data_IF_154831899057
#
_entry.id   IF_154831899057
#
_cell.length_a   1.000
_cell.length_b   1.000
_cell.length_c   1.000
_cell.angle_alpha   90.00
_cell.angle_beta   90.00
_cell.angle_gamma   90.00
#
_symmetry.space_group_name_H-M   'P 1'
#
loop_
_entity.id
_entity.type
_entity.pdbx_description
1 polymer ?
#
# COMPACT_ATOMS: atom_id res chain seq x y z
N UNK A 1 6.24 -19.34 -18.79
CA UNK A 1 4.57 -19.66 -17.64
C UNK A 1 4.93 -18.70 -17.01
N UNK A 2 4.21 -18.41 -15.85
CA UNK A 2 4.41 -17.44 -14.16
C UNK A 2 5.18 -18.91 -13.71
N UNK A 3 5.95 -18.29 -12.87
CA UNK A 3 6.66 -18.96 -11.95
C UNK A 3 5.98 -19.28 -10.54
N UNK A 4 6.48 -20.56 -10.00
CA UNK A 4 5.54 -20.67 -8.95
C UNK A 4 5.38 -19.38 -7.66
N UNK A 5 6.70 -18.74 -7.57
CA UNK A 5 6.84 -17.66 -6.62
C UNK A 5 6.31 -16.23 -6.92
N UNK A 6 5.81 -16.19 -7.96
CA UNK A 6 5.24 -15.23 -8.76
C UNK A 6 4.03 -15.13 -8.38
N UNK A 7 3.25 -16.45 -8.62
CA UNK A 7 2.09 -16.88 -8.28
C UNK A 7 1.54 -16.48 -6.89
N UNK A 8 2.83 -17.72 -5.85
CA UNK A 8 2.26 -17.25 -4.42
C UNK A 8 2.54 -15.56 -4.07
N UNK A 9 3.27 -14.67 -4.65
CA UNK A 9 3.38 -13.42 -4.15
C UNK A 9 1.90 -12.93 -4.49
N UNK A 10 1.51 -13.17 -5.69
CA UNK A 10 -0.10 -12.45 -6.00
C UNK A 10 -1.10 -12.81 -5.57
N UNK A 11 -0.86 -14.18 -4.45
CA UNK A 11 -1.44 -14.60 -3.78
C UNK A 11 -1.86 -13.98 -1.92
N UNK A 12 -0.49 -13.80 -1.83
CA UNK A 12 -0.12 -12.64 -0.61
C UNK A 12 -0.82 -11.24 -1.11
N UNK A 13 -0.36 -10.66 -1.98
CA UNK A 13 -0.74 -9.41 -2.19
C UNK A 13 -2.57 -9.62 -2.47
N UNK A 14 -2.95 -10.67 -2.73
CA UNK A 14 -4.47 -10.45 -2.55
C UNK A 14 -5.25 -10.58 -0.79
N UNK A 15 -4.27 -11.93 -0.64
CA UNK A 15 -4.94 -11.90 1.05
C UNK A 15 -4.84 -10.81 1.85
N UNK A 16 -3.16 -10.14 1.10
CA UNK A 16 -3.05 -8.51 2.22
C UNK A 16 -4.66 -8.04 2.08
N UNK A 17 -5.11 -7.34 1.02
CA UNK A 17 -6.03 -6.52 0.62
C UNK A 17 -7.44 -6.82 1.06
N UNK A 18 -7.51 -7.99 1.57
CA UNK A 18 -8.91 -8.75 1.79
C UNK A 18 -8.49 -8.44 3.50
N UNK A 19 -7.50 -8.84 3.95
CA UNK A 19 -7.36 -8.53 5.47
C UNK A 19 -7.19 -7.06 5.31
N UNK A 20 -6.53 -5.99 4.69
CA UNK A 20 -6.86 -4.94 5.08
C UNK A 20 -8.86 -4.80 5.34
N UNK A 21 -8.90 -5.15 4.43
CA UNK A 21 -10.51 -5.02 4.22
C UNK A 21 -11.06 -5.46 5.26
N UNK A 22 -11.59 -6.45 5.89
CA UNK A 22 -12.07 -7.54 6.91
C UNK A 22 -11.60 -6.92 7.83
N UNK A 23 -10.60 -6.20 8.33
CA UNK A 23 -9.54 -6.21 9.62
C UNK A 23 -9.65 -5.31 10.09
N UNK A 24 -9.33 -4.26 9.34
CA UNK A 24 -9.60 -2.71 9.67
C UNK A 24 -10.91 -2.26 9.66
N UNK A 25 -12.18 -2.45 9.67
CA UNK A 25 -12.89 -1.65 10.44
C UNK A 25 -13.49 -2.50 11.40
N UNK A 26 -12.65 -3.84 11.42
CA UNK A 26 -13.43 -4.71 12.83
C UNK A 26 -12.43 -4.53 13.89
N UNK A 27 -10.80 -3.80 13.88
CA UNK A 27 -10.26 -3.68 14.73
C UNK A 27 -10.21 -2.70 15.42
N UNK A 28 -10.15 -2.59 16.85
CA UNK A 28 -10.01 -1.68 17.98
C UNK A 28 -9.28 -2.04 18.98
N UNK A 29 -8.77 -1.44 19.96
CA UNK A 29 -7.78 -2.12 20.91
C UNK A 29 -8.28 -0.94 22.48
N UNK A 30 -9.11 -1.38 22.98
CA UNK A 30 -9.40 -0.92 24.37
C UNK A 30 -8.39 -0.53 25.16
N UNK A 31 -7.00 -1.13 25.50
CA UNK A 31 -6.26 -0.91 25.89
C UNK A 31 -5.56 0.64 25.57
N UNK A 32 -6.00 0.90 24.51
CA UNK A 32 -4.75 2.09 23.82
C UNK A 32 -6.15 3.18 23.89
N UNK A 33 -5.17 4.74 23.98
CA UNK A 33 -5.89 5.74 24.34
C UNK A 33 -6.35 6.28 23.72
N UNK A 34 -6.40 6.02 22.00
CA UNK A 34 -7.26 6.28 21.04
C UNK A 34 -7.87 4.60 20.80
N UNK A 35 -8.94 4.49 21.58
CA UNK A 35 -9.70 2.90 21.11
C UNK A 35 -9.68 2.64 19.31
N UNK A 36 -9.99 3.63 18.72
CA UNK A 36 -9.90 2.61 17.37
C UNK A 36 -9.20 3.74 16.23
N UNK A 37 -8.17 4.51 16.41
CA UNK A 37 -7.53 5.36 15.67
C UNK A 37 -6.34 4.74 15.00
N UNK A 38 -5.26 5.23 16.02
CA UNK A 38 -3.82 4.91 15.79
C UNK A 38 -3.51 3.51 15.58
N UNK A 39 -4.06 2.68 16.25
CA UNK A 39 -3.46 1.04 16.00
C UNK A 39 -4.20 0.29 14.84
N UNK A 40 -4.89 0.76 14.43
CA UNK A 40 -5.83 0.52 12.95
C UNK A 40 -4.93 1.20 12.00
N UNK A 41 -3.93 2.19 12.25
CA UNK A 41 -3.11 2.61 11.17
C UNK A 41 -1.86 1.71 11.32
N UNK A 42 -1.31 1.49 12.58
CA UNK A 42 -0.24 0.70 12.28
C UNK A 42 -0.17 -0.81 11.68
N UNK A 43 -1.64 -1.27 11.95
CA UNK A 43 -2.03 -2.49 11.08
C UNK A 43 -2.01 -2.75 9.91
N UNK A 44 -2.60 -1.69 9.21
CA UNK A 44 -2.78 -1.09 7.67
C UNK A 44 -1.33 -0.70 7.12
N UNK A 45 -0.58 -0.17 8.04
CA UNK A 45 1.02 0.02 7.69
C UNK A 45 1.68 -1.30 7.34
N UNK A 46 1.43 -2.04 8.31
CA UNK A 46 2.55 -3.33 8.33
C UNK A 46 1.38 -4.11 7.58
N UNK A 47 0.42 -4.43 6.78
CA UNK A 47 -0.60 -5.27 5.46
C UNK A 47 0.09 -4.33 4.23
N UNK A 48 0.38 -3.25 4.14
CA UNK A 48 0.94 -2.62 2.77
C UNK A 48 2.40 -3.03 3.09
N UNK A 49 3.62 -2.53 3.76
CA UNK A 49 4.59 -3.77 3.42
C UNK A 49 4.76 -4.75 3.38
N UNK A 50 4.25 -5.82 4.43
CA UNK A 50 4.51 -7.38 3.32
C UNK A 50 3.70 -7.16 1.62
N UNK A 51 2.69 -6.35 1.44
CA UNK A 51 1.82 -6.39 0.27
C UNK A 51 3.19 -5.70 -0.97
N UNK A 52 4.26 -4.83 -0.38
CA UNK A 52 5.16 -4.17 -1.22
C UNK A 52 5.97 -5.11 -1.31
N UNK A 53 6.83 -6.11 -0.04
CA UNK A 53 7.69 -7.21 -0.30
C UNK A 53 7.36 -7.79 -1.13
N UNK A 54 6.17 -8.41 -1.17
CA UNK A 54 5.50 -9.50 -2.23
C UNK A 54 5.77 -8.58 -3.30
N UNK A 55 5.22 -8.13 -4.22
CA UNK A 55 5.19 -6.65 -4.83
C UNK A 55 6.28 -7.09 -5.26
N UNK A 56 7.89 -6.28 -4.91
CA UNK A 56 9.25 -6.14 -4.94
C UNK A 56 9.72 -7.82 -5.34
N UNK A 57 9.56 -8.64 -4.39
CA UNK A 57 10.16 -10.17 -4.99
C UNK A 57 9.35 -10.53 -6.44
N UNK A 58 8.10 -10.33 -6.40
CA UNK A 58 7.84 -10.65 -8.10
C UNK A 58 8.41 -10.00 -8.91
N UNK A 59 8.27 -8.51 -9.23
CA UNK A 59 8.91 -7.42 -9.58
C UNK A 59 10.22 -8.28 -10.21
N UNK A 60 11.47 -8.79 -9.15
CA UNK A 60 12.96 -8.94 -9.30
C UNK A 60 12.70 -10.21 -10.21
N UNK A 61 11.57 -11.11 -9.83
CA UNK A 61 11.72 -12.23 -10.22
C UNK A 61 11.24 -12.17 -12.13
N UNK A 62 9.88 -11.48 -12.57
CA UNK A 62 9.54 -11.27 -13.51
C UNK A 62 11.08 -10.55 -14.71
N UNK A 63 11.57 -9.38 -14.04
CA UNK A 63 12.23 -8.83 -14.73
C UNK A 63 13.25 -10.23 -14.74
N UNK A 64 14.09 -10.68 -13.81
CA UNK A 64 15.47 -11.66 -14.15
C UNK A 64 15.03 -12.80 -15.44
N UNK A 65 13.35 -12.51 -15.16
CA UNK A 65 12.97 -13.68 -16.15
C UNK A 65 12.69 -13.64 -17.55
N UNK A 66 13.45 -12.19 -18.00
CA UNK A 66 13.08 -11.81 -19.35
C UNK A 66 11.45 -11.02 -19.65
N UNK A 67 10.97 -10.86 -18.45
CA UNK A 67 9.69 -10.69 -18.46
C UNK A 67 9.15 -8.72 -17.99
N UNK A 68 8.59 -8.54 -19.38
CA UNK A 68 8.04 -7.13 -18.92
C UNK A 68 6.69 -6.97 -17.91
N UNK A 69 6.40 -6.80 -16.32
CA UNK A 69 7.21 -5.56 -15.47
C UNK A 69 6.29 -4.84 -15.42
N UNK A 70 5.41 -4.89 -14.08
CA UNK A 70 4.21 -4.15 -13.60
C UNK A 70 3.36 -4.35 -14.69
N UNK A 71 1.93 -4.02 -14.69
CA UNK A 71 0.80 -4.19 -15.63
C UNK A 71 0.11 -2.77 -15.60
N UNK A 72 0.68 -2.34 -14.70
CA UNK A 72 -0.22 -0.36 -15.08
C UNK A 72 1.13 0.54 -15.60
N UNK A 73 0.13 1.01 -16.53
CA UNK A 73 0.52 2.26 -17.58
C UNK A 73 0.17 3.34 -17.02
N UNK A 74 0.80 4.55 -17.22
CA UNK A 74 0.57 6.11 -17.35
C UNK A 74 -0.88 6.45 -17.86
N UNK A 75 -1.20 5.46 -18.89
CA UNK A 75 -2.56 5.17 -19.16
C UNK A 75 -4.04 4.78 -18.62
N UNK A 76 -3.41 4.04 -17.32
CA UNK A 76 -4.14 4.01 -16.49
C UNK A 76 -4.97 4.54 -16.12
N UNK A 77 -6.35 4.59 -15.96
CA UNK A 77 -7.07 6.13 -15.44
C UNK A 77 -6.45 5.53 -14.00
N UNK A 78 -6.51 6.65 -13.12
CA UNK A 78 -6.06 6.83 -12.03
C UNK A 78 -4.59 6.76 -11.35
N UNK A 79 -4.14 6.48 -12.19
CA UNK A 79 -2.21 6.10 -12.32
C UNK A 79 -1.39 7.41 -11.99
N UNK A 80 -1.90 8.20 -13.20
CA UNK A 80 -1.63 9.68 -12.93
C UNK A 80 -2.04 10.63 -11.92
N UNK A 81 -3.01 11.02 -11.51
CA UNK A 81 -3.87 11.43 -10.79
C UNK A 81 -2.94 10.92 -9.24
N UNK A 82 -2.30 9.33 -8.98
CA UNK A 82 -1.82 8.73 -7.59
C UNK A 82 -0.51 9.67 -7.72
N UNK A 83 0.03 9.22 -8.99
CA UNK A 83 1.59 9.97 -9.03
C UNK A 83 1.63 11.39 -8.83
N UNK A 84 0.96 12.25 -9.01
CA UNK A 84 0.95 13.43 -8.94
C UNK A 84 0.82 14.13 -7.64
N UNK A 85 -0.35 12.85 -6.99
CA UNK A 85 -0.86 12.94 -5.36
C UNK A 85 0.86 12.78 -4.39
N UNK A 86 1.44 11.63 -5.46
CA UNK A 86 2.87 10.92 -4.27
C UNK A 86 3.81 12.06 -4.48
N UNK A 87 3.79 13.00 -5.35
CA UNK A 87 4.85 13.97 -5.60
C UNK A 87 4.80 15.57 -5.22
N UNK A 88 3.35 15.42 -5.09
CA UNK A 88 2.39 16.59 -4.16
C UNK A 88 3.15 16.69 -2.94
N UNK A 89 2.98 15.48 -2.38
CA UNK A 89 2.75 14.77 -0.73
C UNK A 89 4.91 15.21 -0.17
N UNK A 90 5.59 14.46 -1.32
CA UNK A 90 6.73 14.47 -1.31
C UNK A 90 7.59 16.00 -1.34
N UNK A 91 6.95 17.07 -2.20
CA UNK A 91 7.39 18.40 -2.38
C UNK A 91 6.37 18.91 -0.95
N UNK A 92 5.56 18.75 -0.58
CA UNK A 92 5.02 19.25 0.86
C UNK A 92 5.51 18.71 2.39
N UNK A 93 6.00 17.34 2.27
CA UNK A 93 7.03 17.22 3.12
C UNK A 93 8.21 17.36 3.14
N UNK A 94 9.10 17.88 2.18
CA UNK A 94 10.38 18.26 2.03
C UNK A 94 10.60 19.55 3.07
N UNK A 95 9.68 20.24 1.96
CA UNK A 95 9.43 22.14 2.36
C UNK A 95 8.45 22.08 3.73
N UNK A 96 8.34 21.15 4.65
CA UNK A 96 7.76 21.48 5.61
C UNK A 96 8.13 22.40 7.02
N UNK A 97 8.11 22.67 7.63
CA UNK A 97 7.86 23.99 8.93
C UNK A 97 8.38 22.47 9.81
N UNK A 98 8.03 21.28 9.85
CA UNK A 98 8.15 20.04 10.91
C UNK A 98 8.02 18.85 9.95
N UNK A 99 9.02 18.77 8.99
CA UNK A 99 9.01 17.69 8.30
C UNK A 99 9.05 16.02 8.75
N UNK A 100 9.70 15.92 10.14
CA UNK A 100 9.22 14.84 11.07
C UNK A 100 7.97 14.50 10.99
N UNK A 101 6.81 15.93 11.84
CA UNK A 101 5.94 15.54 11.81
C UNK A 101 4.91 15.26 10.31
N UNK A 102 5.49 15.96 9.21
CA UNK A 102 5.01 15.71 7.81
C UNK A 102 4.88 14.27 7.84
N UNK A 103 6.55 13.33 7.87
CA UNK A 103 6.60 12.17 7.32
C UNK A 103 5.93 11.00 8.33
N UNK A 104 6.23 11.18 9.86
CA UNK A 104 5.50 10.39 10.40
C UNK A 104 4.09 10.04 10.90
N UNK A 105 3.77 11.76 10.51
CA UNK A 105 2.27 11.88 11.50
C UNK A 105 2.57 12.53 13.32
N UNK A 106 1.66 13.25 13.45
CA UNK A 106 1.53 13.26 15.03
C UNK A 106 1.79 11.97 16.16
N UNK A 107 1.78 12.54 17.10
CA UNK A 107 2.05 11.34 18.10
C UNK A 107 0.77 10.72 18.41
N UNK A 108 -0.42 11.61 18.59
CA UNK A 108 -1.61 11.63 18.51
C UNK A 108 -2.84 10.50 17.06
N UNK A 109 -2.13 10.76 16.16
CA UNK A 109 -3.22 10.44 14.83
C UNK A 109 -1.92 9.42 14.27
N UNK A 110 -0.82 9.13 13.63
CA UNK A 110 -0.01 8.90 13.37
C UNK A 110 -0.06 8.93 11.44
N UNK A 111 -0.84 10.07 11.51
CA UNK A 111 -1.69 10.40 10.13
C UNK A 111 -0.58 11.37 9.70
N UNK A 112 0.66 11.49 8.45
CA UNK A 112 1.57 11.19 7.53
C UNK A 112 2.01 11.08 6.35
N UNK A 113 3.01 11.57 5.35
CA UNK A 113 3.21 10.86 4.45
C UNK A 113 3.05 9.79 4.29
N UNK A 114 3.99 8.60 5.02
CA UNK A 114 4.14 7.48 4.81
C UNK A 114 2.77 6.82 5.19
N UNK A 115 1.80 7.18 6.03
CA UNK A 115 0.14 6.45 6.20
C UNK A 115 -0.09 7.15 4.52
N UNK A 116 -0.38 7.91 4.25
CA UNK A 116 -0.86 8.27 2.71
C UNK A 116 -0.14 7.40 1.88
N UNK A 117 0.87 6.89 1.83
CA UNK A 117 2.02 6.21 0.97
C UNK A 117 1.52 5.03 1.10
N UNK A 118 1.20 4.27 2.58
CA UNK A 118 1.31 3.01 2.82
C UNK A 118 -0.65 2.50 2.17
N UNK A 119 -1.64 3.58 1.77
CA UNK A 119 -2.59 3.36 1.31
C UNK A 119 -2.90 3.64 -0.10
N UNK A 120 -1.66 4.38 -0.49
CA UNK A 120 -1.27 4.31 -2.34
C UNK A 120 -1.01 3.22 -2.81
N UNK A 121 -0.18 2.22 -2.05
CA UNK A 121 0.50 1.26 -2.07
C UNK A 121 -0.59 -0.04 -2.40
N UNK A 122 -1.49 -0.21 -1.54
CA UNK A 122 -2.72 -1.18 -1.46
C UNK A 122 -3.92 -0.44 -2.45
N UNK A 123 -3.76 0.24 -3.05
CA UNK A 123 -4.52 0.78 -4.26
C UNK A 123 -3.89 0.65 -5.04
N UNK A 124 -2.75 1.11 -5.28
CA UNK A 124 -2.07 0.50 -6.90
C UNK A 124 -1.68 -1.09 -6.86
N UNK A 125 -1.75 -1.89 -5.98
CA UNK A 125 -1.70 -2.78 -5.88
C UNK A 125 -3.27 -3.46 -5.96
N UNK A 126 -3.82 -3.31 -5.52
CA UNK A 126 -5.28 -3.69 -5.94
C UNK A 126 -5.49 -3.11 -7.29
N UNK A 127 -5.45 -2.03 -7.74
CA UNK A 127 -5.26 -1.73 -9.36
C UNK A 127 -4.79 -2.67 -10.26
N UNK A 128 -3.98 -3.03 -9.64
CA UNK A 128 -3.28 -4.17 -10.54
C UNK A 128 -3.28 -5.84 -10.57
N UNK A 129 -4.09 -5.59 -9.42
CA UNK A 129 -4.27 -7.26 -8.84
C UNK A 129 -5.91 -7.82 -9.07
N UNK A 130 -6.68 -6.63 -9.32
CA UNK A 130 -8.14 -6.50 -9.82
C UNK A 130 -8.35 -7.13 -10.66
N UNK A 131 -8.31 -8.72 -11.21
CA UNK A 131 -8.59 -9.23 -12.60
C UNK A 131 -9.74 -10.40 -12.92
N UNK A 132 -10.61 -10.62 -11.86
CA UNK A 132 -11.26 -11.06 -11.68
C UNK A 132 -12.95 -11.17 -11.34
N UNK A 133 -13.72 -11.83 -11.94
CA UNK A 133 -15.62 -10.80 -11.57
C UNK A 133 -15.22 -11.39 -10.39
N UNK A 134 -14.87 -12.44 -9.89
CA UNK A 134 -15.06 -13.06 -8.18
C UNK A 134 -14.49 -11.87 -7.33
N UNK A 135 -13.59 -11.17 -7.68
CA UNK A 135 -13.05 -10.42 -6.79
C UNK A 135 -13.94 -8.86 -6.42
N UNK A 136 -14.76 -8.82 -7.04
CA UNK A 136 -15.35 -7.53 -7.06
C UNK A 136 -17.24 -7.77 -6.45
#
# INVERSE_FOLDING_TARGET
MSTKLSAWCDKVIEAGWLAALVIAPLFFNVHSSRVFEPDKLTLVRSIAVVMAAAWLVRWAEERSSGRSGSRLSLRTPLVLPTLLLVVAYLISTLFSVTPRVSLWGSYQRLQGTYTTFSYIVIFLLLLEGLRRREQV
#
